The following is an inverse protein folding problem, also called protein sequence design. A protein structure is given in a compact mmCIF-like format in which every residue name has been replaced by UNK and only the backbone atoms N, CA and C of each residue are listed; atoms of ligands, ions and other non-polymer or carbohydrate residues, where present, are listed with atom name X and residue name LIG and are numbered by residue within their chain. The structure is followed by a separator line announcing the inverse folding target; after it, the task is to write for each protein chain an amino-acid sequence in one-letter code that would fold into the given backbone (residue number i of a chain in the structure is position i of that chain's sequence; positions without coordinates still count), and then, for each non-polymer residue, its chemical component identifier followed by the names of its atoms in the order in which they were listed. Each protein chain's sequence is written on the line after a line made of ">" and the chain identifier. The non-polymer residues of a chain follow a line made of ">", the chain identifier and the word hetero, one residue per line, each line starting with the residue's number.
data_IF_137259992519
#
_entry.id   IF_137259992519
#
_cell.length_a   1.000
_cell.length_b   1.000
_cell.length_c   1.000
_cell.angle_alpha   90.00
_cell.angle_beta   90.00
_cell.angle_gamma   90.00
#
_symmetry.space_group_name_H-M   'P 1'
#
loop_
_entity.id
_entity.type
_entity.pdbx_description
1 polymer ?
#
# COMPACT_ATOMS: atom_id res chain seq x y z
N UNK A 1 -14.12 15.94 8.30
CA UNK A 1 -13.76 15.02 9.83
C UNK A 1 -12.60 16.17 9.72
N UNK A 2 -12.20 16.41 10.87
CA UNK A 2 -10.89 17.32 11.25
C UNK A 2 -9.69 16.28 11.24
N UNK A 3 -9.61 15.13 11.04
CA UNK A 3 -9.04 14.44 10.43
C UNK A 3 -8.31 13.90 9.47
N UNK A 4 -9.08 14.36 8.25
CA UNK A 4 -8.52 14.32 7.01
C UNK A 4 -9.17 12.83 6.49
N UNK A 5 -10.01 12.28 7.18
CA UNK A 5 -10.36 11.34 6.46
C UNK A 5 -11.68 11.06 5.48
N UNK A 6 -12.13 10.39 4.93
CA UNK A 6 -13.08 10.25 4.42
C UNK A 6 -14.28 9.69 5.40
N UNK A 7 -15.64 9.57 5.03
CA UNK A 7 -16.67 8.73 6.17
C UNK A 7 -16.26 6.93 5.81
N UNK A 8 -16.04 7.05 4.64
CA UNK A 8 -15.59 5.51 4.17
C UNK A 8 -14.46 5.16 4.94
N UNK A 9 -13.87 5.54 5.03
CA UNK A 9 -12.43 5.58 5.70
C UNK A 9 -12.16 5.07 7.82
N UNK A 10 -13.32 6.35 7.89
CA UNK A 10 -13.36 6.22 9.41
C UNK A 10 -14.14 4.92 9.77
N UNK A 11 -15.15 4.81 8.60
CA UNK A 11 -16.05 3.42 9.12
C UNK A 11 -15.28 2.18 8.71
N UNK A 12 -14.06 1.85 7.93
CA UNK A 12 -12.97 0.64 7.86
C UNK A 12 -12.34 0.91 8.95
N UNK A 13 -11.98 2.22 9.82
CA UNK A 13 -11.05 2.20 10.72
C UNK A 13 -11.46 2.06 12.02
N UNK A 14 -13.34 1.74 12.14
CA UNK A 14 -13.27 1.84 13.31
C UNK A 14 -14.17 0.83 13.46
N UNK A 15 -13.89 -0.01 14.09
CA UNK A 15 -14.22 -1.68 15.12
C UNK A 15 -14.84 -1.97 15.77
N UNK A 16 -15.49 -0.72 16.30
CA UNK A 16 -16.41 -1.16 17.54
C UNK A 16 -17.80 -1.41 16.31
N UNK A 17 -17.85 -1.66 15.73
CA UNK A 17 -19.03 -2.20 14.88
C UNK A 17 -18.81 -3.20 14.65
N UNK A 18 -19.89 -4.21 14.27
CA UNK A 18 -20.12 -5.55 13.21
C UNK A 18 -19.50 -5.36 12.29
N UNK A 19 -18.37 -6.09 11.21
CA UNK A 19 -18.32 -6.55 9.97
C UNK A 19 -19.79 -5.84 9.24
N UNK A 20 -20.67 -6.84 9.18
CA UNK A 20 -22.07 -6.57 8.78
C UNK A 20 -22.83 -4.93 8.76
N UNK A 21 -22.32 -4.55 9.93
CA UNK A 21 -22.57 -2.70 10.33
C UNK A 21 -21.76 -1.88 9.47
N UNK A 22 -20.79 -2.01 9.63
CA UNK A 22 -19.58 -1.50 8.12
C UNK A 22 -19.96 -1.60 7.10
N UNK A 23 -19.98 -3.11 6.25
CA UNK A 23 -20.37 -3.13 5.10
C UNK A 23 -21.59 -2.33 5.33
N UNK A 24 -22.79 -2.17 5.83
CA UNK A 24 -24.00 -1.74 5.55
C UNK A 24 -23.93 -0.37 5.44
N UNK A 25 -23.31 0.10 5.82
CA UNK A 25 -22.69 1.70 6.53
C UNK A 25 -21.96 2.46 5.12
N UNK A 26 -20.84 1.62 4.61
CA UNK A 26 -20.49 1.78 3.68
C UNK A 26 -21.11 1.79 2.17
N UNK A 27 -22.19 0.48 1.86
CA UNK A 27 -23.11 0.45 0.77
C UNK A 27 -23.83 1.65 0.68
N UNK A 28 -24.45 2.29 2.50
CA UNK A 28 -24.93 3.51 1.90
C UNK A 28 -24.77 4.84 1.63
N UNK A 29 -23.40 4.94 2.08
CA UNK A 29 -22.48 6.12 1.59
C UNK A 29 -22.39 6.20 0.31
N UNK A 30 -21.89 4.88 -0.36
CA UNK A 30 -20.98 4.99 -1.99
C UNK A 30 -23.16 5.18 -2.89
N UNK A 31 -23.82 4.84 -2.20
CA UNK A 31 -25.28 4.54 -2.63
C UNK A 31 -25.69 6.37 -2.62
N UNK A 32 -24.76 7.14 -1.83
CA UNK A 32 -25.42 8.64 -1.64
C UNK A 32 -23.98 9.22 -2.00
N UNK A 33 -23.41 9.14 -2.95
CA UNK A 33 -22.03 9.33 -4.21
C UNK A 33 -20.46 9.41 -3.11
N UNK A 34 -20.60 9.07 -2.34
CA UNK A 34 -19.48 8.43 -1.74
C UNK A 34 -17.75 8.12 -2.29
N UNK A 35 -17.35 8.43 -3.17
CA UNK A 35 -15.85 7.58 -3.83
C UNK A 35 -15.62 6.92 -2.72
N UNK A 36 -15.20 5.51 -3.02
CA UNK A 36 -14.33 4.50 -2.94
C UNK A 36 -13.27 4.78 -2.69
N UNK A 37 -12.49 5.23 -3.80
CA UNK A 37 -11.31 5.49 -4.17
C UNK A 37 -10.72 7.08 -3.31
N UNK A 38 -11.37 7.50 -2.82
CA UNK A 38 -11.33 8.98 -2.73
C UNK A 38 -10.09 8.84 -1.41
N UNK A 39 -8.92 9.79 -1.84
CA UNK A 39 -7.50 9.94 -0.90
C UNK A 39 -7.84 10.44 0.31
N UNK A 40 -6.99 10.51 1.83
CA UNK A 40 -6.89 11.18 2.55
C UNK A 40 -6.21 12.25 2.10
N UNK A 41 -6.03 13.14 2.82
CA UNK A 41 -5.71 14.35 2.60
C UNK A 41 -4.48 14.85 3.97
N UNK A 42 -4.05 14.10 4.14
CA UNK A 42 -2.87 14.41 5.85
C UNK A 42 -1.84 13.92 5.51
N UNK A 43 -1.52 12.75 4.92
CA UNK A 43 0.02 11.68 5.53
C UNK A 43 0.11 11.02 4.08
N UNK A 44 -0.29 10.19 3.87
CA UNK A 44 -0.05 9.44 2.43
C UNK A 44 -0.98 9.35 1.22
N UNK A 45 -1.83 10.04 1.86
CA UNK A 45 -2.89 10.25 0.44
C UNK A 45 -3.87 8.61 0.07
N UNK A 46 -3.91 7.86 1.11
CA UNK A 46 -4.26 6.52 1.07
C UNK A 46 -5.39 6.38 0.55
N UNK A 47 -5.84 5.85 -0.04
CA UNK A 47 -7.35 4.61 -0.45
C UNK A 47 -7.83 4.06 0.67
N UNK A 48 -9.22 4.16 0.74
CA UNK A 48 -10.07 3.05 2.09
C UNK A 48 -9.02 1.56 1.83
N UNK A 49 -9.07 1.53 0.37
CA UNK A 49 -8.70 -0.05 0.22
C UNK A 49 -6.86 -0.62 0.66
N UNK A 50 -6.15 0.67 0.86
CA UNK A 50 -5.10 0.31 1.74
C UNK A 50 -5.02 0.74 3.47
N UNK A 51 -6.25 1.78 3.53
CA UNK A 51 -7.09 1.04 5.02
C UNK A 51 -7.21 0.23 5.45
N UNK A 52 -7.89 -0.95 5.13
CA UNK A 52 -7.96 -2.39 5.21
C UNK A 52 -7.06 -3.20 5.10
N UNK A 53 -5.82 -2.94 4.42
CA UNK A 53 -4.63 -3.57 4.74
C UNK A 53 -3.86 -3.24 5.80
N UNK A 54 -3.73 -2.31 5.83
CA UNK A 54 -2.79 -1.75 7.47
C UNK A 54 -3.32 -1.72 8.37
N UNK A 55 -5.06 -1.88 8.31
CA UNK A 55 -5.57 -2.44 9.74
C UNK A 55 -5.38 -3.59 9.68
N UNK A 56 -4.92 -4.81 8.79
CA UNK A 56 -4.96 -6.36 8.65
C UNK A 56 -6.67 -6.75 8.56
N UNK A 57 -7.45 -6.07 8.28
CA UNK A 57 -9.03 -6.26 8.27
C UNK A 57 -9.09 -7.11 6.59
N UNK A 58 -8.98 -8.39 6.40
CA UNK A 58 -9.02 -9.02 5.76
C UNK A 58 -9.94 -9.40 4.62
N UNK A 59 -11.29 -9.40 5.54
CA UNK A 59 -12.56 -9.17 5.12
C UNK A 59 -13.53 -7.56 4.58
N UNK A 60 -13.17 -7.07 5.31
CA UNK A 60 -13.46 -5.23 4.64
C UNK A 60 -12.81 -5.33 3.46
N UNK A 61 -10.97 -5.80 3.11
CA UNK A 61 -10.35 -5.54 1.83
C UNK A 61 -11.11 -6.41 0.81
N UNK A 62 -11.59 -7.47 1.37
CA UNK A 62 -12.17 -8.06 0.15
C UNK A 62 -13.59 -7.36 -0.09
N UNK A 63 -14.15 -7.09 0.65
CA UNK A 63 -15.82 -6.37 0.30
C UNK A 63 -15.46 -5.23 -0.55
N UNK A 64 -14.46 -4.52 0.18
CA UNK A 64 -14.10 -3.14 -0.93
C UNK A 64 -13.16 -3.31 -2.28
N UNK A 65 -12.57 -4.54 -2.36
CA UNK A 65 -12.22 -4.88 -3.50
C UNK A 65 -13.24 -5.50 -4.54
N UNK A 66 -14.26 -6.60 -4.14
CA UNK A 66 -14.94 -7.01 -4.86
C UNK A 66 -16.68 -6.48 -4.99
N UNK A 67 -17.14 -6.57 -3.77
CA UNK A 67 -18.14 -5.80 -4.02
C UNK A 67 -18.46 -4.58 -3.70
N UNK A 68 -17.49 -3.76 -3.68
CA UNK A 68 -17.60 -1.84 -4.17
C UNK A 68 -16.50 -1.48 -5.32
N UNK A 69 -15.94 -2.75 -6.18
CA UNK A 69 -14.94 -2.39 -7.18
C UNK A 69 -14.26 -1.31 -6.65
N UNK A 70 -14.03 -1.09 -5.96
CA UNK A 70 -12.45 -0.11 -5.33
C UNK A 70 -11.27 -0.69 -6.34
N UNK A 71 -10.84 0.35 -6.59
CA UNK A 71 -9.29 0.21 -7.69
C UNK A 71 -8.46 0.15 -7.24
N UNK A 72 -7.66 -1.41 -7.49
CA UNK A 72 -6.06 -1.57 -6.32
C UNK A 72 -5.03 -1.23 -6.62
N UNK A 73 -4.95 0.06 -7.68
CA UNK A 73 -4.05 0.89 -8.13
C UNK A 73 -4.01 2.64 -7.98
N UNK A 74 -4.88 2.51 -7.13
CA UNK A 74 -4.70 4.41 -6.59
C UNK A 74 -3.83 4.48 -5.64
N UNK A 75 -2.70 5.50 -6.08
CA UNK A 75 -1.37 5.76 -5.67
C UNK A 75 -1.99 6.94 -4.50
N UNK A 76 -1.04 6.58 -3.62
CA UNK A 76 -1.34 7.66 -2.17
C UNK A 76 -0.35 8.68 -3.02
N UNK A 77 -0.60 9.49 -3.37
CA UNK A 77 0.07 10.48 -3.73
C UNK A 77 -0.75 12.29 -3.42
N UNK A 78 0.51 12.86 -3.31
CA UNK A 78 -0.53 14.67 -3.24
C UNK A 78 -1.10 15.14 -4.41
N UNK A 79 -2.13 15.15 -4.65
CA UNK A 79 -2.50 16.05 -6.15
C UNK A 79 -1.60 17.51 -5.95
N UNK A 80 -1.67 18.36 -4.83
CA UNK A 80 -1.03 19.59 -5.34
C UNK A 80 0.46 19.11 -5.68
N UNK A 81 0.98 18.63 -5.82
CA UNK A 81 2.77 18.00 -6.05
C UNK A 81 2.49 17.70 -7.29
N UNK A 82 2.20 18.58 -8.14
CA UNK A 82 2.13 17.59 -9.73
C UNK A 82 3.93 17.93 -10.43
N UNK A 83 4.10 16.85 -10.42
CA UNK A 83 5.21 16.64 -11.67
C UNK A 83 6.85 16.55 -11.15
N UNK A 84 7.37 16.00 -9.76
CA UNK A 84 8.69 15.88 -9.83
C UNK A 84 8.80 14.14 -9.48
N UNK A 85 9.06 13.72 -11.21
CA UNK A 85 9.78 12.52 -10.85
C UNK A 85 10.95 12.08 -9.98
N UNK A 86 11.01 10.98 -9.08
CA UNK A 86 11.44 10.72 -8.21
C UNK A 86 12.23 11.49 -7.09
N UNK A 87 11.86 11.74 -5.61
CA UNK A 87 11.84 12.58 -5.32
C UNK A 87 12.31 11.90 -3.87
N UNK A 88 13.64 11.88 -3.76
CA UNK A 88 14.28 11.39 -2.30
C UNK A 88 13.82 11.65 -1.17
N UNK A 89 13.46 10.50 -0.10
CA UNK A 89 12.90 11.01 1.22
C UNK A 89 11.33 11.30 1.03
N UNK A 90 10.66 11.35 -0.01
CA UNK A 90 8.81 11.29 0.01
C UNK A 90 8.33 9.92 -0.18
N UNK A 91 7.44 9.63 0.76
CA UNK A 91 6.85 8.13 1.08
C UNK A 91 5.76 8.21 0.29
N UNK A 92 5.38 8.71 -0.82
CA UNK A 92 4.62 8.68 -1.49
C UNK A 92 4.41 8.30 -2.93
N UNK A 93 3.28 7.70 -3.79
CA UNK A 93 3.00 7.44 -4.84
C UNK A 93 3.00 5.69 -4.44
N UNK A 94 2.79 5.40 -3.13
CA UNK A 94 2.70 4.02 -2.80
C UNK A 94 0.88 3.37 -2.67
N UNK A 95 0.96 2.45 -3.63
CA UNK A 95 -0.26 1.70 -3.86
C UNK A 95 -0.57 -0.15 -3.24
N UNK A 96 -1.87 0.01 -3.17
CA UNK A 96 -2.21 -1.27 -1.95
C UNK A 96 -1.24 -2.61 -2.11
N UNK A 97 -0.90 -2.73 -3.45
CA UNK A 97 0.05 -4.32 -3.44
C UNK A 97 1.33 -3.35 -3.14
N UNK A 98 1.98 -2.55 -3.07
CA UNK A 98 2.90 -1.86 -2.21
C UNK A 98 3.29 -1.92 -1.12
N UNK A 99 2.20 -1.49 -0.09
CA UNK A 99 1.95 -1.60 1.04
C UNK A 99 1.62 -2.80 1.88
N UNK A 100 1.08 -4.09 1.07
CA UNK A 100 0.80 -5.30 1.25
C UNK A 100 2.32 -6.06 1.85
N UNK A 101 2.93 -5.50 0.51
CA UNK A 101 4.43 -6.49 0.30
C UNK A 101 4.99 -5.82 1.10
N UNK A 102 5.07 -4.30 2.01
CA UNK A 102 5.88 -3.77 2.61
C UNK A 102 5.74 -4.53 3.96
N UNK A 103 4.59 -4.47 4.39
CA UNK A 103 4.17 -5.50 5.67
C UNK A 103 4.13 -6.63 5.59
N UNK A 104 4.83 -7.48 4.45
CA UNK A 104 4.81 -9.16 4.51
C UNK A 104 3.52 -9.22 4.59
N UNK A 105 2.46 -9.04 4.46
CA UNK A 105 0.87 -9.42 4.07
C UNK A 105 0.46 -10.52 2.45
N UNK A 106 0.83 -11.71 2.93
CA UNK A 106 1.08 -12.46 2.14
C UNK A 106 -0.72 -12.53 1.53
N UNK A 107 -1.54 -12.59 2.62
CA UNK A 107 -3.13 -13.17 1.89
C UNK A 107 -3.47 -11.82 1.05
N UNK A 108 -2.83 -10.38 0.98
CA UNK A 108 -3.34 -9.21 0.96
C UNK A 108 -2.60 -9.21 -0.28
N UNK A 109 -1.22 -9.55 -0.70
CA UNK A 109 -0.38 -9.66 -2.08
C UNK A 109 -1.19 -10.67 -2.75
N UNK A 110 -1.33 -11.79 -2.46
CA UNK A 110 -1.98 -13.11 -3.06
C UNK A 110 -3.18 -12.53 -4.01
N UNK A 111 -4.15 -12.08 -3.38
CA UNK A 111 -5.19 -11.41 -3.58
C UNK A 111 -4.98 -10.42 -4.64
N UNK A 112 -4.56 -9.39 -4.42
CA UNK A 112 -3.80 -8.54 -5.27
C UNK A 112 -3.54 -8.72 -6.35
N UNK A 113 -2.74 -10.14 -6.26
CA UNK A 113 -2.05 -10.40 -7.77
C UNK A 113 -2.99 -11.11 -8.42
N UNK A 114 -4.00 -11.96 -7.75
CA UNK A 114 -5.26 -12.59 -8.27
C UNK A 114 -5.89 -11.83 -9.28
N UNK A 115 -6.28 -10.38 -8.84
CA UNK A 115 -7.05 -9.08 -9.75
C UNK A 115 -6.23 -8.84 -10.63
N UNK A 116 -7.10 -9.30 -11.96
CA UNK A 116 -6.66 -8.54 -13.11
C UNK A 116 -6.42 -7.21 -13.30
N UNK A 117 -7.16 -6.39 -12.15
CA UNK A 117 -7.14 -5.04 -12.51
C UNK A 117 -5.84 -4.46 -12.10
N UNK A 118 -4.93 -5.46 -11.31
CA UNK A 118 -3.75 -4.81 -10.35
C UNK A 118 -2.30 -4.95 -11.05
N UNK A 119 -2.15 -3.38 -11.07
CA UNK A 119 -0.72 -3.06 -11.39
C UNK A 119 0.01 -3.61 -10.79
N UNK A 120 0.96 -4.51 -11.25
CA UNK A 120 2.28 -5.61 -10.85
C UNK A 120 3.57 -4.72 -10.96
N UNK A 121 4.01 -3.42 -11.93
CA UNK A 121 5.09 -3.48 -11.55
C UNK A 121 5.34 -2.06 -12.16
N UNK A 122 4.08 -1.19 -11.52
CA UNK A 122 4.19 0.18 -11.14
C UNK A 122 5.37 0.66 -10.05
N UNK A 123 6.16 1.70 -10.31
CA UNK A 123 7.06 2.73 -8.75
C UNK A 123 6.26 3.44 -8.46
N UNK A 124 6.54 3.50 -7.40
CA UNK A 124 6.16 4.95 -6.29
C UNK A 124 7.13 5.67 -6.45
N UNK A 125 7.43 6.77 -5.22
CA UNK A 125 8.40 8.23 -5.64
C UNK A 125 9.80 7.78 -5.25
N UNK A 126 10.22 6.60 -5.04
CA UNK A 126 11.68 6.10 -4.69
C UNK A 126 12.17 4.98 -6.06
N UNK A 127 10.82 4.99 -6.68
CA UNK A 127 10.94 4.10 -7.54
C UNK A 127 10.91 2.62 -7.15
N UNK A 128 10.29 2.28 -5.71
CA UNK A 128 9.99 1.03 -5.34
C UNK A 128 8.80 0.20 -6.29
N UNK A 129 8.88 -0.66 -6.41
CA UNK A 129 7.99 -1.39 -7.13
C UNK A 129 7.85 -2.70 -5.55
N UNK A 130 6.41 -3.27 -5.42
CA UNK A 130 5.99 -4.06 -4.39
C UNK A 130 6.90 -5.18 -4.46
N UNK A 131 7.39 -5.72 -5.57
CA UNK A 131 8.30 -7.20 -5.18
C UNK A 131 10.05 -6.22 -4.84
N UNK A 132 10.44 -4.98 -5.24
CA UNK A 132 11.91 -4.72 -4.45
C UNK A 132 10.88 -4.34 -2.93
N UNK A 133 9.84 -4.15 -2.59
CA UNK A 133 9.47 -3.61 -0.83
C UNK A 133 9.44 -4.56 -0.04
N UNK A 134 8.76 -5.85 -1.05
CA UNK A 134 9.09 -7.33 -0.43
C UNK A 134 10.07 -8.10 -0.03
N UNK A 135 11.76 -7.63 -0.70
CA UNK A 135 12.81 -7.85 -0.55
C UNK A 135 13.84 -7.19 0.20
N UNK A 136 13.68 -5.93 0.30
CA UNK A 136 14.27 -4.68 1.15
C UNK A 136 13.41 -5.17 2.76
N UNK A 137 12.87 -5.57 3.01
CA UNK A 137 12.33 -6.15 4.34
C UNK A 137 12.19 -7.76 4.82
N UNK A 138 13.16 -8.67 3.75
CA UNK A 138 13.02 -9.87 3.54
C UNK A 138 11.61 -11.35 3.77
N UNK A 139 10.59 -10.65 3.33
CA UNK A 139 9.29 -11.26 2.67
C UNK A 139 9.21 -12.26 1.56
N UNK A 140 9.85 -13.37 2.02
CA UNK A 140 10.31 -14.38 0.63
C UNK A 140 8.73 -15.13 -0.32
N UNK A 141 8.05 -15.50 1.19
CA UNK A 141 6.82 -15.58 0.75
C UNK A 141 6.11 -14.55 -0.43
N UNK A 142 6.20 -12.91 -0.23
CA UNK A 142 5.52 -11.94 -0.92
C UNK A 142 5.89 -12.47 -1.99
N UNK A 143 7.63 -12.38 -2.60
CA UNK A 143 8.70 -12.02 -3.36
C UNK A 143 8.27 -13.31 -4.41
N UNK A 144 7.93 -14.91 -3.35
CA UNK A 144 7.95 -15.48 -4.82
C UNK A 144 6.36 -15.25 -5.24
N UNK A 145 5.17 -15.32 -4.80
CA UNK A 145 3.82 -14.98 -4.93
C UNK A 145 4.46 -13.64 -6.09
N UNK A 146 4.54 -12.87 -5.78
CA UNK A 146 5.05 -11.47 -6.78
C UNK A 146 5.77 -12.29 -8.27
N UNK A 147 6.52 -12.69 -7.63
CA UNK A 147 7.21 -13.15 -9.06
C UNK A 147 6.59 -14.18 -10.26
N UNK A 148 5.96 -15.13 -9.11
CA UNK A 148 5.04 -15.94 -10.24
C UNK A 148 3.33 -15.52 -11.06
N UNK A 149 2.74 -13.61 -10.53
CA UNK A 149 2.26 -13.28 -10.99
C UNK A 149 2.90 -12.04 -12.05
N UNK A 150 4.20 -12.48 -12.27
CA UNK A 150 4.87 -11.68 -13.46
C UNK A 150 5.92 -10.01 -13.37
N UNK A 151 6.14 -9.80 -12.04
CA UNK A 151 6.74 -8.78 -11.22
C UNK A 151 8.10 -8.98 -12.06
N UNK A 152 8.68 -7.65 -12.97
CA UNK A 152 9.60 -7.43 -13.41
C UNK A 152 11.26 -7.39 -12.65
N UNK A 153 12.07 -8.50 -12.34
CA UNK A 153 13.03 -8.30 -11.98
C UNK A 153 13.94 -7.49 -12.45
N UNK A 154 13.84 -6.40 -13.49
CA UNK A 154 14.83 -5.72 -14.14
C UNK A 154 14.36 -4.28 -13.74
N UNK A 155 13.33 -4.09 -12.78
CA UNK A 155 13.22 -2.53 -12.98
C UNK A 155 13.88 -2.43 -11.50
N UNK A 156 14.69 -1.34 -11.44
CA UNK A 156 15.33 -0.43 -10.40
C UNK A 156 14.65 0.68 -9.82
N UNK A 157 15.36 1.25 -8.42
CA UNK A 157 15.04 2.60 -7.50
C UNK A 157 15.38 3.24 -8.26
N UNK A 158 15.69 4.43 -7.49
CA UNK A 158 16.52 5.80 -7.84
C UNK A 158 17.60 5.48 -7.39
N UNK A 159 18.08 4.30 -6.55
CA UNK A 159 19.25 4.16 -6.43
C UNK A 159 20.03 3.15 -7.55
N UNK A 160 19.29 3.16 -8.32
CA UNK A 160 19.61 1.46 -9.24
C UNK A 160 19.71 0.42 -8.89
N UNK A 161 19.27 0.11 -7.80
CA UNK A 161 18.99 -1.21 -7.49
C UNK A 161 17.94 -1.82 -7.34
N UNK A 162 18.03 -3.04 -7.98
CA UNK A 162 16.78 -3.95 -8.47
C UNK A 162 16.62 -5.16 -6.86
N UNK A 163 15.57 -5.98 -6.61
CA UNK A 163 14.80 -6.41 -6.06
C UNK A 163 16.06 -7.32 -5.38
N UNK A 164 16.77 -7.61 -6.05
CA UNK A 164 17.85 -8.80 -5.98
C UNK A 164 18.82 -8.00 -4.83
N UNK A 165 18.88 -6.95 -5.28
CA UNK A 165 20.31 -5.80 -4.85
C UNK A 165 20.00 -5.36 -3.23
N UNK A 166 18.60 -5.20 -3.40
CA UNK A 166 17.66 -4.96 -2.32
C UNK A 166 17.46 -5.84 -1.17
N UNK A 167 17.29 -7.23 -1.39
CA UNK A 167 17.76 -8.25 -0.93
C UNK A 167 18.77 -8.93 -0.27
N UNK A 168 19.90 -8.44 -0.87
CA UNK A 168 21.18 -8.75 -0.64
C UNK A 168 21.44 -7.56 0.47
N UNK A 169 21.19 -6.38 0.83
CA UNK A 169 21.53 -5.52 1.55
C UNK A 169 20.77 -5.74 2.82
N UNK A 170 19.29 -6.38 2.37
CA UNK A 170 18.38 -6.90 3.79
C UNK A 170 19.33 -8.05 4.74
N UNK A 171 19.95 -8.51 3.96
CA UNK A 171 21.02 -10.20 4.41
C UNK A 171 22.10 -9.36 5.30
N UNK A 172 22.69 -8.77 4.64
CA UNK A 172 23.75 -7.65 5.44
C UNK A 172 23.35 -6.07 6.34
N UNK A 173 21.94 -6.39 6.68
CA UNK A 173 21.49 -5.11 7.27
C UNK A 173 20.57 -5.07 8.06
N UNK A 174 19.55 -6.09 7.68
CA UNK A 174 18.52 -6.52 8.25
C UNK A 174 17.26 -5.84 7.62
N UNK A 175 15.61 -5.56 7.65
CA UNK A 175 14.72 -4.91 7.04
C UNK A 175 15.06 -3.51 7.39
N UNK A 176 14.62 -3.07 6.47
CA UNK A 176 14.57 -1.78 5.50
C UNK A 176 13.53 -1.10 6.42
N UNK A 177 12.34 -1.48 6.73
CA UNK A 177 11.93 -0.31 7.47
C UNK A 177 12.54 -0.46 9.21
N UNK A 178 13.22 -1.19 9.67
CA UNK A 178 13.56 -1.19 11.07
C UNK A 178 14.42 0.27 11.11
N UNK A 179 15.89 0.11 9.99
CA UNK A 179 16.86 0.87 9.70
C UNK A 179 16.36 2.45 9.79
N UNK A 180 15.20 2.43 8.46
CA UNK A 180 14.23 4.20 8.92
C UNK A 180 13.59 4.59 10.08
N UNK A 181 13.10 3.07 10.79
CA UNK A 181 13.17 3.90 12.29
C UNK A 181 13.90 4.37 13.18
N UNK A 182 14.60 3.83 12.79
CA UNK A 182 16.29 4.01 13.72
C UNK A 182 16.64 5.76 13.13
N UNK A 183 16.96 5.64 12.00
CA UNK A 183 17.05 7.11 11.69
C UNK A 183 16.35 7.88 12.05
N UNK A 184 14.95 7.96 12.10
CA UNK A 184 14.15 8.77 12.27
C UNK A 184 14.43 9.25 13.57
N UNK A 185 14.24 8.35 14.55
CA UNK A 185 14.51 8.44 15.88
C UNK A 185 15.90 9.38 16.59
N UNK A 186 16.89 8.96 15.41
CA UNK A 186 17.92 10.10 15.85
C UNK A 186 17.67 11.73 15.67
N UNK A 187 16.85 11.83 14.43
CA UNK A 187 16.82 12.85 14.00
C UNK A 187 16.19 13.84 14.49
N UNK A 188 15.40 13.73 15.76
CA UNK A 188 14.42 14.07 16.44
C UNK A 188 15.44 14.35 18.05
N UNK A 189 16.71 14.00 18.16
CA UNK A 189 17.49 14.35 19.16
C UNK A 189 18.47 15.31 19.09
#
# INVERSE_FOLDING_TARGET
>A
MADGNTLIMSVVRNRKHSLTQRKAKIKWLIDNGADVNKRDCKHRYFPPLTHAIQMNDYDMFIFLLNECHANPNVEGRNPHDAGKLRQREKNEGNMPLMDAAWDGKVEFVKTLCDDERTSINQQDANGFTALIKACANGYLKCRDILLEAGADRKIVDIDDMTYEDRYNEYLELGRMKDRNKSKKKRSFR
#
